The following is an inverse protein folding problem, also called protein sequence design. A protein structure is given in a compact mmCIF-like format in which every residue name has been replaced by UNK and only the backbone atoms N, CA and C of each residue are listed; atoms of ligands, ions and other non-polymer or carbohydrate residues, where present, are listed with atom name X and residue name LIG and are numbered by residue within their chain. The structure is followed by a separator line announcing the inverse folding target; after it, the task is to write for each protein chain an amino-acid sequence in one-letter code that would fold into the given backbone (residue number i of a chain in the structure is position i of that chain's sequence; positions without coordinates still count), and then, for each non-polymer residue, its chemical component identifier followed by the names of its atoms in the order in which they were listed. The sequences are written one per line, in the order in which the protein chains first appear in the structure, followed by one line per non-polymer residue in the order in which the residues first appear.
data_IF_578573891330
#
_entry.id   IF_578573891330
#
_cell.length_a   1.000
_cell.length_b   1.000
_cell.length_c   1.000
_cell.angle_alpha   90.00
_cell.angle_beta   90.00
_cell.angle_gamma   90.00
#
_symmetry.space_group_name_H-M   'P 1'
#
loop_
_entity.id
_entity.type
_entity.pdbx_description
1 polymer ?
#
# COMPACT_ATOMS: atom_id res chain seq x y z
N UNK A 1 8.02 7.00 -34.74
CA UNK A 1 8.29 5.70 -33.81
C UNK A 1 8.86 5.28 -32.61
N UNK A 2 10.31 6.00 -32.42
CA UNK A 2 11.11 6.14 -31.32
C UNK A 2 10.69 6.31 -30.34
N UNK A 3 9.88 7.72 -30.13
CA UNK A 3 8.70 7.74 -28.98
C UNK A 3 7.70 6.67 -28.66
N UNK A 4 7.19 5.88 -29.74
CA UNK A 4 6.26 4.82 -29.36
C UNK A 4 7.42 4.09 -28.40
N UNK A 5 7.96 3.02 -29.08
CA UNK A 5 9.11 2.37 -29.43
C UNK A 5 9.35 2.79 -27.28
N UNK A 6 9.95 3.88 -27.42
CA UNK A 6 10.46 4.24 -25.66
C UNK A 6 9.20 4.02 -24.47
N UNK A 7 8.27 4.30 -25.15
CA UNK A 7 6.60 4.32 -24.41
C UNK A 7 6.13 2.91 -24.38
N UNK A 8 6.72 1.68 -24.64
CA UNK A 8 6.08 0.73 -24.82
C UNK A 8 6.46 -0.32 -23.75
N UNK A 9 7.43 -0.23 -22.90
CA UNK A 9 7.28 -0.60 -21.72
C UNK A 9 5.86 -0.41 -20.51
N UNK A 10 5.88 1.13 -20.77
CA UNK A 10 4.55 1.64 -19.57
C UNK A 10 2.94 0.73 -20.40
N UNK A 11 3.37 1.01 -21.97
CA UNK A 11 2.26 0.21 -22.58
C UNK A 11 1.99 -1.21 -22.23
N UNK A 12 2.94 -1.83 -22.15
CA UNK A 12 3.26 -3.41 -22.22
C UNK A 12 2.97 -3.57 -20.22
N UNK A 13 3.22 -3.12 -19.67
CA UNK A 13 2.54 -3.30 -18.06
C UNK A 13 1.10 -2.93 -17.91
N UNK A 14 0.64 -1.91 -18.49
CA UNK A 14 -0.57 -1.20 -18.45
C UNK A 14 -1.73 -1.99 -19.15
N UNK A 15 -1.07 -2.88 -20.49
CA UNK A 15 -1.84 -4.35 -21.30
C UNK A 15 -2.26 -5.01 -20.46
N UNK A 16 -0.81 -5.70 -19.10
CA UNK A 16 -0.90 -6.69 -18.67
C UNK A 16 -1.31 -6.90 -17.44
N UNK A 17 -1.10 -5.29 -16.64
CA UNK A 17 -2.61 -5.07 -15.38
C UNK A 17 -3.68 -5.05 -15.84
N UNK A 18 -4.06 -4.33 -17.15
CA UNK A 18 -5.49 -5.22 -17.43
C UNK A 18 -6.12 -5.94 -17.89
N UNK A 19 -5.17 -6.80 -18.24
CA UNK A 19 -5.68 -8.57 -18.83
C UNK A 19 -5.83 -9.23 -17.37
N UNK A 20 -4.73 -9.27 -16.16
CA UNK A 20 -4.89 -9.58 -15.36
C UNK A 20 -6.32 -9.28 -14.18
N UNK A 21 -6.62 -8.09 -14.63
CA UNK A 21 -7.69 -7.33 -14.12
C UNK A 21 -8.81 -8.08 -14.14
N UNK A 22 -9.41 -8.44 -15.80
CA UNK A 22 -10.18 -8.85 -16.37
C UNK A 22 -10.86 -10.18 -15.25
N UNK A 23 -12.10 -10.01 -14.96
CA UNK A 23 -12.63 -10.98 -13.52
C UNK A 23 -12.49 -12.64 -14.29
N UNK A 24 -12.89 -13.01 -15.72
CA UNK A 24 -12.74 -14.25 -16.18
C UNK A 24 -11.30 -14.68 -15.95
N UNK A 25 -9.98 -13.74 -15.99
CA UNK A 25 -8.61 -14.11 -16.20
C UNK A 25 -7.92 -14.21 -14.55
N UNK A 26 -8.73 -13.45 -13.97
CA UNK A 26 -8.54 -13.51 -12.30
C UNK A 26 -8.93 -14.78 -11.55
N UNK A 27 -10.18 -15.03 -12.05
CA UNK A 27 -11.04 -16.03 -11.51
C UNK A 27 -10.16 -17.96 -12.27
N UNK A 28 -9.72 -17.38 -13.78
CA UNK A 28 -9.27 -18.84 -14.03
C UNK A 28 -7.54 -18.86 -13.22
N UNK A 29 -7.24 -17.81 -13.26
CA UNK A 29 -5.35 -18.00 -12.47
C UNK A 29 -5.75 -18.17 -10.88
N UNK A 30 -6.92 -17.82 -10.64
CA UNK A 30 -6.71 -18.42 -8.66
C UNK A 30 -7.10 -19.20 -8.72
N UNK A 31 -7.31 -20.02 -9.48
CA UNK A 31 -8.00 -21.58 -8.86
C UNK A 31 -5.92 -22.37 -8.53
N UNK A 32 -5.34 -21.36 -9.36
CA UNK A 32 -3.67 -21.83 -8.71
C UNK A 32 -3.09 -21.36 -7.24
N UNK A 33 -3.92 -20.67 -6.90
CA UNK A 33 -3.71 -19.86 -5.66
C UNK A 33 -3.79 -21.30 -4.40
N UNK A 34 -2.35 -20.90 -3.55
CA UNK A 34 -3.21 -22.11 -2.49
C UNK A 34 -3.15 -21.30 -1.05
N UNK A 35 -4.54 -21.92 -0.86
CA UNK A 35 -4.69 -21.06 0.40
C UNK A 35 -4.87 -22.37 1.74
N UNK A 36 -4.33 -22.32 3.13
CA UNK A 36 -3.87 -22.90 4.10
C UNK A 36 -4.55 -22.13 5.04
N UNK A 37 -5.38 -22.64 6.17
CA UNK A 37 -5.05 -22.10 7.73
C UNK A 37 -4.09 -22.23 7.87
N UNK A 38 -3.65 -21.03 8.99
CA UNK A 38 -2.34 -20.90 9.71
C UNK A 38 -2.32 -21.95 11.13
N UNK A 39 -2.02 -22.87 11.02
CA UNK A 39 -1.58 -23.96 11.88
C UNK A 39 -1.81 -23.00 13.65
N UNK A 40 -2.56 -23.57 14.48
CA UNK A 40 -2.22 -22.47 16.02
C UNK A 40 -2.74 -21.51 15.64
N UNK A 41 -3.05 -20.68 15.04
CA UNK A 41 -3.91 -19.23 14.67
C UNK A 41 -5.31 -18.90 14.15
N UNK A 42 -5.39 -20.18 12.90
CA UNK A 42 -6.52 -19.84 12.70
C UNK A 42 -7.48 -20.24 13.44
N UNK A 43 -8.78 -19.22 13.29
CA UNK A 43 -9.82 -19.02 14.44
C UNK A 43 -9.58 -18.79 15.54
N UNK A 44 -8.25 -18.44 16.23
CA UNK A 44 -8.03 -18.41 17.42
C UNK A 44 -8.64 -17.04 18.12
N UNK A 45 -8.10 -16.26 16.99
CA UNK A 45 -8.53 -14.80 17.52
C UNK A 45 -9.76 -14.40 17.76
N UNK A 46 -10.40 -14.08 18.44
CA UNK A 46 -11.60 -13.63 18.61
C UNK A 46 -11.92 -12.14 18.66
N UNK A 47 -12.45 -11.29 17.39
CA UNK A 47 -12.95 -10.05 17.73
C UNK A 47 -14.21 -9.77 18.36
N UNK A 48 -14.35 -8.99 19.30
CA UNK A 48 -15.44 -8.29 20.57
C UNK A 48 -15.74 -7.24 20.37
N UNK A 49 -16.81 -6.81 20.96
CA UNK A 49 -17.40 -5.59 21.45
C UNK A 49 -16.21 -4.96 22.48
N UNK A 50 -15.83 -3.80 22.15
CA UNK A 50 -16.65 -2.62 21.06
C UNK A 50 -16.42 -2.74 19.72
N UNK A 51 -15.01 -3.40 19.41
CA UNK A 51 -14.54 -3.37 17.97
C UNK A 51 -15.43 -3.94 17.05
N UNK A 52 -16.49 -4.93 17.18
CA UNK A 52 -16.91 -5.62 16.21
C UNK A 52 -18.32 -5.63 17.29
N UNK A 53 -19.42 -5.34 16.32
CA UNK A 53 -21.20 -5.46 16.91
C UNK A 53 -21.73 -6.76 17.26
N UNK A 54 -21.26 -7.75 16.68
CA UNK A 54 -21.13 -9.29 16.60
C UNK A 54 -19.77 -9.83 17.35
N UNK A 55 -19.59 -10.57 17.96
CA UNK A 55 -18.35 -11.80 18.25
C UNK A 55 -18.10 -12.13 16.82
N UNK A 56 -16.65 -11.68 15.74
CA UNK A 56 -16.28 -12.70 14.90
C UNK A 56 -15.37 -12.81 15.14
N UNK A 57 -14.98 -14.54 14.40
CA UNK A 57 -13.76 -15.25 14.83
C UNK A 57 -12.63 -14.88 13.99
N UNK A 58 -11.75 -14.21 13.88
CA UNK A 58 -10.85 -13.79 13.19
C UNK A 58 -10.42 -15.23 12.39
N UNK A 59 -10.50 -15.02 10.55
CA UNK A 59 -9.78 -16.00 9.93
C UNK A 59 -8.40 -15.70 9.61
N UNK A 60 -7.26 -16.49 10.25
CA UNK A 60 -5.82 -16.62 9.60
C UNK A 60 -5.95 -17.79 9.13
N UNK A 61 -6.00 -16.73 7.27
CA UNK A 61 -5.25 -17.79 6.06
C UNK A 61 -4.38 -17.42 5.38
N UNK A 62 -3.08 -18.11 5.32
CA UNK A 62 -1.90 -17.55 4.28
C UNK A 62 -2.54 -17.90 3.06
N UNK A 63 -2.66 -16.96 2.28
CA UNK A 63 -3.00 -17.46 0.70
C UNK A 63 -1.31 -16.68 0.10
N UNK A 64 -1.21 -17.85 -0.48
CA UNK A 64 -0.05 -17.75 -2.11
C UNK A 64 -0.83 -17.55 -3.52
N UNK A 65 -0.91 -16.29 -3.62
CA UNK A 65 -1.04 -16.17 -4.91
C UNK A 65 -0.04 -16.20 -6.20
N UNK A 66 0.22 -17.04 -6.41
CA UNK A 66 1.75 -17.58 -7.31
C UNK A 66 1.02 -16.50 -7.97
N UNK A 67 0.16 -16.90 -9.52
CA UNK A 67 0.18 -16.22 -10.73
C UNK A 67 -1.03 -15.10 -10.77
N UNK A 68 -2.04 -15.33 -10.10
CA UNK A 68 -3.18 -14.19 -9.13
C UNK A 68 -2.45 -12.95 -8.83
N UNK A 69 -1.06 -12.74 -8.81
CA UNK A 69 -0.60 -11.41 -8.25
C UNK A 69 -0.81 -10.58 -9.29
N UNK A 70 -0.71 -9.41 -9.23
CA UNK A 70 -0.51 -8.03 -10.32
C UNK A 70 0.98 -8.25 -10.32
N UNK A 71 1.63 -8.72 -9.24
CA UNK A 71 3.03 -8.75 -9.49
C UNK A 71 3.60 -9.28 -10.76
N UNK A 72 3.13 -10.74 -10.83
CA UNK A 72 3.35 -11.81 -12.20
C UNK A 72 3.12 -11.31 -13.18
N UNK A 73 2.18 -10.31 -13.37
CA UNK A 73 1.81 -9.74 -14.84
C UNK A 73 3.21 -8.87 -14.94
N UNK A 74 3.06 -8.12 -14.23
CA UNK A 74 4.57 -6.70 -14.27
C UNK A 74 5.89 -7.51 -14.80
N UNK A 75 5.84 -8.67 -14.13
CA UNK A 75 7.04 -9.46 -14.38
C UNK A 75 7.13 -10.21 -15.67
N UNK A 76 6.20 -10.65 -16.13
CA UNK A 76 5.74 -10.85 -17.18
C UNK A 76 5.79 -9.71 -18.17
N UNK A 77 5.32 -8.50 -18.45
CA UNK A 77 5.40 -7.62 -19.32
C UNK A 77 6.72 -7.20 -19.38
N UNK A 78 7.64 -6.95 -18.14
CA UNK A 78 8.92 -6.95 -18.37
C UNK A 78 9.93 -7.59 -19.07
N UNK A 79 9.32 -8.93 -19.04
CA UNK A 79 10.06 -10.17 -19.88
C UNK A 79 10.07 -10.14 -21.23
N UNK A 80 8.47 -9.46 -21.96
CA UNK A 80 8.43 -9.18 -23.09
C UNK A 80 8.80 -7.58 -23.53
N UNK A 81 8.72 -6.58 -22.62
CA UNK A 81 9.36 -5.42 -22.92
C UNK A 81 10.96 -5.48 -22.92
N UNK A 82 11.52 -6.27 -22.59
CA UNK A 82 12.79 -6.11 -23.12
C UNK A 82 13.36 -6.48 -24.44
N UNK A 83 12.98 -7.46 -24.91
CA UNK A 83 12.71 -7.88 -26.28
C UNK A 83 12.39 -6.74 -27.45
N UNK A 84 11.19 -6.26 -26.90
CA UNK A 84 11.08 -5.36 -27.49
C UNK A 84 11.55 -3.78 -27.49
N UNK A 85 12.77 -3.85 -26.39
CA UNK A 85 13.54 -2.28 -26.92
C UNK A 85 14.85 -3.27 -27.52
N UNK A 86 15.22 -4.20 -28.06
CA UNK A 86 15.92 -4.52 -28.46
C UNK A 86 17.22 -5.76 -27.52
N UNK A 87 16.70 -5.85 -26.57
CA UNK A 87 17.53 -6.44 -25.49
C UNK A 87 17.43 -8.05 -25.91
N UNK A 88 18.22 -8.54 -25.65
CA UNK A 88 18.39 -10.48 -26.09
C UNK A 88 17.61 -10.45 -24.52
N UNK A 89 16.92 -11.84 -24.83
CA UNK A 89 16.52 -12.76 -23.26
C UNK A 89 17.18 -13.04 -22.16
N UNK A 90 18.67 -13.16 -22.15
CA UNK A 90 19.94 -13.08 -21.51
C UNK A 90 20.23 -12.28 -21.30
N UNK A 91 19.95 -10.85 -21.58
CA UNK A 91 20.63 -9.74 -21.41
C UNK A 91 19.51 -9.23 -19.93
N UNK A 92 18.18 -9.50 -20.56
CA UNK A 92 17.12 -8.90 -20.23
C UNK A 92 16.65 -9.69 -18.86
N UNK A 93 17.44 -11.12 -19.09
CA UNK A 93 17.58 -12.00 -17.42
C UNK A 93 18.16 -11.47 -16.58
N UNK A 94 19.71 -11.07 -17.24
CA UNK A 94 21.01 -10.45 -16.24
C UNK A 94 20.42 -9.06 -15.82
N UNK A 95 19.65 -8.41 -16.02
CA UNK A 95 19.24 -7.09 -15.94
C UNK A 95 18.22 -7.10 -14.50
N UNK A 96 17.15 -8.13 -14.87
CA UNK A 96 16.19 -8.17 -13.88
C UNK A 96 17.00 -9.37 -12.72
N UNK A 97 17.93 -9.72 -12.67
CA UNK A 97 18.77 -10.83 -11.57
C UNK A 97 19.52 -9.54 -10.78
N UNK A 98 19.72 -8.60 -11.65
CA UNK A 98 21.18 -7.47 -11.00
C UNK A 98 19.80 -6.74 -10.52
N UNK A 99 18.65 -6.70 -10.47
CA UNK A 99 17.55 -5.40 -9.84
C UNK A 99 16.79 -6.34 -8.59
N UNK A 100 16.85 -7.63 -8.52
CA UNK A 100 16.51 -8.46 -7.41
C UNK A 100 17.63 -8.58 -6.43
N UNK A 101 18.68 -8.34 -6.69
CA UNK A 101 20.15 -8.72 -6.10
C UNK A 101 20.19 -7.35 -5.15
N UNK A 102 20.13 -6.15 -6.34
CA UNK A 102 19.90 -4.83 -5.60
C UNK A 102 19.07 -4.44 -4.69
N UNK A 103 17.95 -4.81 -4.64
CA UNK A 103 16.61 -4.97 -3.53
C UNK A 103 16.74 -5.76 -2.91
N UNK A 104 17.60 -6.40 -2.39
CA UNK A 104 16.88 -7.79 -1.27
C UNK A 104 17.12 -7.27 -0.28
N UNK A 105 17.78 -5.85 0.25
CA UNK A 105 17.55 -5.92 1.89
C UNK A 105 16.09 -4.87 1.83
N UNK A 106 15.75 -4.26 0.58
CA UNK A 106 14.31 -3.53 0.42
C UNK A 106 13.45 -4.49 0.48
N UNK A 107 13.21 -6.29 0.27
CA UNK A 107 12.52 -7.20 0.20
C UNK A 107 12.37 -7.70 1.59
N UNK A 108 13.25 -7.75 2.32
CA UNK A 108 13.45 -7.91 3.09
C UNK A 108 13.10 -7.05 4.34
N UNK A 109 12.92 -5.59 4.54
CA UNK A 109 12.51 -5.01 5.28
C UNK A 109 11.01 -4.92 5.01
N UNK A 110 10.61 -4.48 3.93
CA UNK A 110 8.86 -4.74 3.57
C UNK A 110 8.09 -6.25 4.47
N UNK A 111 8.93 -7.74 3.95
CA UNK A 111 8.69 -8.98 4.68
C UNK A 111 8.77 -8.78 6.47
N UNK A 112 9.73 -8.20 7.16
CA UNK A 112 9.74 -8.05 8.17
C UNK A 112 8.01 -7.17 8.86
N UNK A 113 8.41 -5.75 8.22
CA UNK A 113 6.90 -4.77 8.13
C UNK A 113 5.72 -5.43 7.97
N UNK A 114 5.71 -6.23 6.99
CA UNK A 114 4.49 -7.37 6.80
C UNK A 114 3.88 -8.58 8.13
N UNK A 115 5.19 -9.06 8.70
CA UNK A 115 4.95 -9.59 9.83
C UNK A 115 5.04 -9.20 11.05
N UNK A 116 5.23 -7.40 11.49
CA UNK A 116 4.77 -6.87 12.16
C UNK A 116 3.68 -6.65 12.38
N UNK A 117 3.00 -6.37 10.51
CA UNK A 117 1.52 -5.91 10.97
C UNK A 117 0.51 -6.95 11.06
N UNK A 118 1.03 -8.38 10.81
CA UNK A 118 -0.03 -9.49 11.56
C UNK A 118 0.32 -9.60 12.75
N UNK A 119 1.42 -9.34 13.58
CA UNK A 119 1.51 -9.52 14.89
C UNK A 119 0.45 -8.15 15.59
N UNK A 120 0.84 -7.03 15.12
CA UNK A 120 -0.13 -6.40 15.45
C UNK A 120 -1.80 -6.43 15.45
N UNK A 121 -1.74 -6.83 14.38
CA UNK A 121 -3.42 -7.30 13.51
C UNK A 121 -3.79 -8.20 14.71
N UNK A 122 -3.26 -9.19 14.97
CA UNK A 122 -3.76 -10.67 15.42
C UNK A 122 -3.75 -10.66 17.25
N UNK A 123 -2.54 -9.54 17.63
CA UNK A 123 -2.57 -9.55 19.04
C UNK A 123 -3.72 -8.52 19.47
N UNK A 124 -4.41 -7.76 18.65
CA UNK A 124 -5.38 -6.67 18.46
C UNK A 124 -4.79 -5.43 19.31
N UNK A 125 -3.63 -4.89 19.15
CA UNK A 125 -3.17 -3.63 19.16
C UNK A 125 -3.78 -2.44 18.04
N UNK A 126 -4.08 -3.07 16.66
CA UNK A 126 -4.39 -2.18 15.78
C UNK A 126 -5.89 -1.76 16.18
N UNK A 127 -6.60 -2.44 16.95
CA UNK A 127 -8.30 -2.32 17.22
C UNK A 127 -8.30 -1.40 18.57
N UNK A 128 -7.28 -1.69 19.45
CA UNK A 128 -6.79 -0.55 20.48
C UNK A 128 -6.26 0.88 19.88
N UNK A 129 -5.60 0.81 19.34
CA UNK A 129 -5.33 2.17 18.60
C UNK A 129 -6.12 2.42 18.24
N UNK A 130 -7.22 2.17 17.10
CA UNK A 130 -8.51 2.17 16.73
C UNK A 130 -9.42 3.31 17.35
N UNK A 131 -9.57 2.26 18.42
CA UNK A 131 -10.89 2.73 19.37
C UNK A 131 -10.38 4.17 20.08
N UNK A 132 -8.99 3.93 20.63
CA UNK A 132 -8.36 5.69 21.03
C UNK A 132 -8.68 6.30 20.11
N UNK A 133 -8.51 6.25 18.86
CA UNK A 133 -8.57 7.49 17.89
C UNK A 133 -10.20 7.56 17.66
N UNK A 134 -10.85 6.84 18.11
CA UNK A 134 -11.98 7.57 17.95
C UNK A 134 -12.40 8.85 18.71
N UNK A 135 -11.81 8.72 20.01
CA UNK A 135 -11.89 10.12 20.39
C UNK A 135 -11.45 11.15 20.44
N UNK A 136 -10.90 11.29 19.07
CA UNK A 136 -10.56 12.65 18.05
C UNK A 136 -11.69 13.01 17.27
N UNK A 137 -13.03 12.11 17.24
CA UNK A 137 -14.11 12.51 16.76
C UNK A 137 -14.45 12.93 15.56
N UNK A 138 -14.76 14.33 14.93
CA UNK A 138 -14.82 14.96 13.42
C UNK A 138 -13.26 15.40 12.59
N UNK A 139 -12.68 15.54 13.59
CA UNK A 139 -11.01 15.86 13.30
C UNK A 139 -10.11 14.55 12.96
N UNK A 140 -10.59 13.39 13.02
CA UNK A 140 -10.37 11.97 12.50
C UNK A 140 -9.70 12.03 11.10
N UNK A 141 -10.70 11.93 10.27
CA UNK A 141 -9.76 12.40 8.55
C UNK A 141 -8.74 12.79 8.40
N UNK A 142 -8.73 14.29 9.47
CA UNK A 142 -7.09 14.36 9.15
C UNK A 142 -6.30 13.99 10.16
N UNK A 143 -6.58 13.50 10.85
CA UNK A 143 -5.33 12.76 11.57
C UNK A 143 -5.31 11.26 10.81
N UNK A 144 -6.38 10.53 10.37
CA UNK A 144 -6.15 9.50 9.78
C UNK A 144 -5.44 9.59 8.40
N UNK A 145 -5.67 11.08 7.94
CA UNK A 145 -4.46 11.55 6.76
C UNK A 145 -3.29 11.37 7.60
N UNK A 146 -2.64 11.91 8.55
CA UNK A 146 -1.15 12.02 9.09
C UNK A 146 -0.81 10.40 9.70
N UNK A 147 -1.86 9.43 9.72
CA UNK A 147 -0.39 8.68 10.33
C UNK A 147 -0.47 7.74 9.01
N UNK A 148 -0.93 8.16 7.80
CA UNK A 148 -0.97 7.68 6.85
C UNK A 148 0.61 8.07 5.97
N UNK A 149 0.45 9.56 6.74
CA UNK A 149 1.87 10.20 6.45
C UNK A 149 3.25 9.88 7.16
N UNK A 150 2.92 9.41 8.51
CA UNK A 150 3.80 8.78 9.36
C UNK A 150 4.08 7.51 8.74
N UNK A 151 3.25 6.70 8.62
CA UNK A 151 3.13 4.98 8.24
C UNK A 151 4.08 4.91 7.48
N UNK A 152 3.87 6.14 6.04
CA UNK A 152 5.11 5.60 5.37
C UNK A 152 6.60 6.49 4.96
N UNK A 153 6.28 8.16 6.07
CA UNK A 153 8.04 8.47 6.32
C UNK A 153 8.47 7.65 6.84
N UNK A 154 7.96 6.58 7.89
CA UNK A 154 8.94 5.55 8.54
C UNK A 154 9.46 4.42 7.93
N UNK A 155 8.14 3.91 6.87
CA UNK A 155 8.06 2.49 6.06
C UNK A 155 8.88 2.46 5.39
N UNK A 156 8.89 3.77 4.39
CA UNK A 156 9.49 4.17 2.82
C UNK A 156 8.25 3.54 1.57
N UNK A 157 7.10 3.22 2.54
CA UNK A 157 6.10 2.43 1.33
C UNK A 157 4.72 2.10 1.46
N UNK A 158 3.97 2.87 0.59
CA UNK A 158 2.60 2.90 0.81
C UNK A 158 1.59 1.11 1.42
N UNK A 159 2.78 0.35 0.71
CA UNK A 159 1.93 -0.92 0.89
C UNK A 159 2.41 -1.42 2.26
N UNK A 160 3.36 -0.75 3.08
CA UNK A 160 4.29 -1.60 4.44
C UNK A 160 2.91 -0.47 5.36
N UNK A 161 2.84 1.02 4.76
CA UNK A 161 2.16 1.82 5.73
C UNK A 161 0.24 1.29 5.51
N UNK A 162 -0.17 0.67 4.67
CA UNK A 162 -1.28 0.09 4.65
C UNK A 162 -1.18 -1.79 5.21
N UNK A 163 -0.46 -2.24 5.03
CA UNK A 163 -0.19 -3.38 6.40
C UNK A 163 -0.40 -3.36 7.81
N UNK A 164 0.74 -2.05 8.14
CA UNK A 164 0.42 -1.55 9.80
C UNK A 164 -0.46 -0.97 9.85
N UNK A 165 -1.01 0.16 8.85
CA UNK A 165 -2.04 0.86 9.75
C UNK A 165 -3.83 1.32 9.31
N UNK A 166 -3.69 0.02 8.25
CA UNK A 166 -5.24 -0.09 7.11
C UNK A 166 -6.16 -0.77 8.22
N UNK A 167 -6.01 -1.19 8.53
CA UNK A 167 -7.03 -2.05 9.58
C UNK A 167 -7.75 -0.87 10.80
N UNK A 168 -6.42 -0.60 11.19
CA UNK A 168 -6.51 0.49 12.29
C UNK A 168 -7.63 1.56 11.37
N UNK A 169 -7.61 2.25 10.40
CA UNK A 169 -7.95 3.21 9.70
C UNK A 169 -9.79 2.43 9.53
N UNK A 170 -9.81 1.75 8.94
CA UNK A 170 -11.24 0.66 8.93
C UNK A 170 -12.37 0.72 10.38
N UNK A 171 -10.97 0.03 11.12
CA UNK A 171 -11.85 -0.15 12.56
C UNK A 171 -12.52 1.21 13.19
N UNK A 172 -11.03 2.58 12.78
CA UNK A 172 -11.96 3.47 13.42
C UNK A 172 -13.03 4.27 12.48
N UNK A 173 -12.97 4.03 10.96
CA UNK A 173 -14.07 5.04 10.36
C UNK A 173 -15.36 4.08 10.55
N UNK A 174 -15.23 2.44 11.03
CA UNK A 174 -16.70 2.22 11.37
C UNK A 174 -16.89 2.38 12.69
N UNK A 175 -16.23 2.24 13.51
CA UNK A 175 -16.87 3.39 14.83
C UNK A 175 -17.20 4.77 15.01
N UNK A 176 -16.49 5.51 13.65
CA UNK A 176 -17.15 6.86 13.88
C UNK A 176 -18.43 7.08 12.92
N UNK A 177 -18.76 6.05 12.04
CA UNK A 177 -19.96 6.16 11.21
C UNK A 177 -19.07 6.46 9.77
N UNK A 178 -17.76 6.50 9.75
CA UNK A 178 -17.28 6.84 8.57
C UNK A 178 -16.89 6.03 7.31
N UNK A 179 -16.90 6.21 6.18
CA UNK A 179 -16.36 5.38 5.18
C UNK A 179 -15.38 4.88 5.30
N UNK A 180 -15.20 3.07 5.33
CA UNK A 180 -14.08 2.55 5.61
C UNK A 180 -13.11 2.56 4.68
N UNK A 181 -13.34 2.62 3.15
CA UNK A 181 -13.08 3.16 1.88
C UNK A 181 -12.39 4.24 1.91
N UNK A 182 -12.86 5.02 2.35
CA UNK A 182 -12.37 6.78 2.30
C UNK A 182 -11.41 6.74 3.08
N UNK A 183 -11.46 6.15 4.45
CA UNK A 183 -10.58 6.45 5.22
C UNK A 183 -9.06 5.16 4.89
N UNK A 184 -9.13 4.21 4.51
CA UNK A 184 -8.24 3.23 3.58
C UNK A 184 -7.86 4.05 2.42
N UNK A 185 -8.48 4.56 1.65
CA UNK A 185 -7.87 5.44 0.86
C UNK A 185 -7.12 6.64 1.14
N UNK A 186 -7.60 7.66 2.77
CA UNK A 186 -6.72 8.53 2.99
C UNK A 186 -5.50 8.22 3.62
N UNK A 187 -5.03 7.04 4.18
CA UNK A 187 -4.22 6.38 4.22
C UNK A 187 -3.26 6.02 3.41
N UNK A 188 -3.78 5.71 2.23
CA UNK A 188 -2.73 5.39 1.14
C UNK A 188 -2.41 6.95 0.49
N UNK A 189 -3.09 7.67 0.33
CA UNK A 189 -3.07 8.99 -0.25
C UNK A 189 -2.25 10.04 0.56
N UNK A 190 -2.19 9.93 2.21
CA UNK A 190 -1.68 10.58 2.64
C UNK A 190 0.01 10.49 3.27
N UNK A 191 -0.20 8.98 2.67
CA UNK A 191 1.03 7.83 2.66
C UNK A 191 2.42 7.93 1.76
N UNK A 192 1.51 8.65 0.51
CA UNK A 192 2.10 9.19 -0.54
C UNK A 192 2.80 10.81 -0.47
N UNK A 193 2.03 11.80 0.57
CA UNK A 193 2.71 13.04 0.81
C UNK A 193 4.07 12.47 1.74
N UNK A 194 3.90 11.12 2.50
CA UNK A 194 4.65 11.04 3.58
C UNK A 194 6.20 10.14 2.65
N UNK A 195 6.16 10.18 1.64
CA UNK A 195 7.61 9.16 0.62
C UNK A 195 7.73 10.49 0.36
N UNK A 196 8.05 11.36 0.57
CA UNK A 196 8.85 13.01 0.57
C UNK A 196 9.99 13.06 1.40
N UNK A 197 9.68 12.77 2.81
CA UNK A 197 10.72 12.45 3.76
C UNK A 197 10.85 11.07 4.15
N UNK A 198 10.62 9.97 3.78
CA UNK A 198 11.28 8.68 3.54
C UNK A 198 12.34 8.90 3.16
N UNK A 199 13.70 8.38 3.99
CA UNK A 199 14.79 8.67 3.88
C UNK A 199 15.42 7.99 2.22
N UNK A 200 14.84 6.77 2.15
CA UNK A 200 15.11 6.32 0.74
C UNK A 200 14.42 6.86 -0.61
N UNK A 201 13.22 7.68 -0.43
CA UNK A 201 13.41 8.83 -1.33
C UNK A 201 14.02 9.66 -1.48
N UNK A 202 14.68 10.38 -0.34
CA UNK A 202 15.80 11.30 -0.06
C UNK A 202 16.80 11.22 -0.12
N UNK A 203 17.32 10.44 -0.12
CA UNK A 203 19.01 9.77 -0.69
C UNK A 203 19.07 9.74 -2.10
N UNK A 204 17.82 9.43 -2.99
CA UNK A 204 17.88 9.00 -4.29
C UNK A 204 17.60 10.61 -4.89
N UNK A 205 17.08 11.39 -4.39
CA UNK A 205 16.47 12.55 -4.98
C UNK A 205 18.18 13.64 -4.31
N UNK A 206 19.09 13.34 -3.65
CA UNK A 206 20.10 14.07 -3.13
C UNK A 206 21.14 13.39 -4.50
N UNK A 207 21.11 11.95 -4.44
CA UNK A 207 22.30 11.65 -5.56
C UNK A 207 21.61 12.32 -7.38
N UNK A 208 20.78 12.28 -7.27
CA UNK A 208 19.93 12.76 -8.77
C UNK A 208 20.16 13.98 -8.91
N UNK A 209 20.12 14.85 -7.32
CA UNK A 209 20.44 16.19 -7.59
C UNK A 209 21.87 17.25 -7.61
N UNK A 210 22.76 15.87 -7.34
CA UNK A 210 23.74 16.24 -6.85
C UNK A 210 24.83 16.99 -5.60
N UNK A 211 24.00 16.55 -4.86
CA UNK A 211 23.96 17.12 -3.32
C UNK A 211 24.11 15.96 -2.34
N UNK A 212 24.83 15.04 -2.52
CA UNK A 212 25.07 14.25 -1.42
C UNK A 212 25.90 15.04 -0.29
N UNK A 213 25.50 14.32 1.14
CA UNK A 213 25.79 14.75 2.10
C UNK A 213 24.73 16.29 3.21
N UNK A 214 24.14 16.22 1.76
CA UNK A 214 22.89 17.24 2.12
C UNK A 214 21.52 16.86 2.38
N UNK A 215 21.43 15.58 2.53
CA UNK A 215 20.36 14.98 3.33
C UNK A 215 19.25 15.93 4.17
N UNK A 216 20.14 16.39 5.45
CA UNK A 216 19.24 16.85 6.39
C UNK A 216 18.31 17.98 5.45
N UNK A 217 19.34 19.09 5.06
CA UNK A 217 18.85 20.39 4.54
C UNK A 217 17.52 19.89 3.25
N UNK A 218 17.98 18.61 2.30
CA UNK A 218 17.02 18.11 1.66
C UNK A 218 15.41 18.25 2.58
N UNK A 219 15.63 17.20 4.01
CA UNK A 219 14.60 16.83 4.29
C UNK A 219 13.95 17.83 5.35
N UNK A 220 14.80 19.09 5.88
CA UNK A 220 13.87 20.13 6.28
C UNK A 220 13.12 21.05 5.55
N UNK A 221 13.74 20.98 4.03
CA UNK A 221 12.85 21.87 2.96
C UNK A 221 12.03 21.16 2.44
N UNK A 222 11.59 19.14 2.48
CA UNK A 222 10.62 18.67 1.22
C UNK A 222 9.96 18.63 3.18
N UNK A 223 9.92 18.53 4.77
CA UNK A 223 9.06 18.06 5.48
C UNK A 223 7.98 18.93 5.68
N UNK A 224 8.50 20.44 5.30
CA UNK A 224 7.16 21.48 5.43
C UNK A 224 5.93 20.83 4.56
N UNK A 225 6.86 20.87 3.12
CA UNK A 225 5.74 20.43 2.04
C UNK A 225 4.76 19.15 2.52
N UNK A 226 5.39 18.29 2.42
CA UNK A 226 5.15 16.88 3.19
C UNK A 226 4.18 17.57 4.13
N UNK A 227 3.98 17.86 5.00
CA UNK A 227 3.20 17.95 6.30
C UNK A 227 2.18 19.06 5.59
N UNK A 228 2.21 20.20 4.78
CA UNK A 228 1.62 21.18 4.19
C UNK A 228 0.47 20.16 3.26
N UNK A 229 1.06 19.49 2.19
CA UNK A 229 -0.05 18.80 1.36
C UNK A 229 -0.47 17.68 2.21
N UNK A 230 -0.04 16.83 2.94
CA UNK A 230 -1.02 15.82 3.92
C UNK A 230 -2.42 16.92 4.79
N UNK A 231 -2.03 17.78 5.40
CA UNK A 231 -2.91 18.39 5.38
C UNK A 231 -4.21 19.03 4.16
N UNK A 232 -3.68 19.37 3.76
CA UNK A 232 -4.68 19.62 2.03
C UNK A 232 -5.48 18.31 1.60
N UNK A 233 -5.15 17.29 1.77
CA UNK A 233 -5.30 16.31 1.65
C UNK A 233 -6.20 15.74 2.76
N UNK A 234 -5.88 15.76 4.51
CA UNK A 234 -6.52 15.73 5.44
C UNK A 234 -7.91 15.90 5.23
N UNK A 235 -8.08 18.06 4.82
CA UNK A 235 -9.15 18.66 4.60
C UNK A 235 -9.96 18.05 3.47
N UNK A 236 -9.27 17.73 2.31
CA UNK A 236 -10.40 16.95 1.08
C UNK A 236 -10.59 16.01 1.62
N UNK A 237 -9.91 14.92 2.65
CA UNK A 237 -10.58 13.72 3.30
C UNK A 237 -12.22 13.73 4.20
N UNK A 238 -11.74 14.76 5.09
CA UNK A 238 -13.16 15.39 5.28
C UNK A 238 -14.05 16.00 4.82
N UNK A 239 -13.60 16.97 3.57
CA UNK A 239 -14.79 17.35 2.70
C UNK A 239 -15.50 16.27 2.46
N UNK A 240 -15.08 15.00 2.22
CA UNK A 240 -15.25 14.21 1.56
C UNK A 240 -16.46 13.05 2.82
N UNK A 241 -15.97 12.96 3.69
CA UNK A 241 -16.29 12.38 5.23
C UNK A 241 -17.41 12.83 4.97
N UNK A 242 -17.67 14.37 5.01
CA UNK A 242 -18.90 15.08 5.75
C UNK A 242 -19.66 16.32 4.94
N UNK A 243 -19.11 16.53 3.93
CA UNK A 243 -20.16 17.53 3.06
C UNK A 243 -20.28 16.58 1.86
N UNK A 244 -19.86 15.66 1.14
CA UNK A 244 -19.61 15.12 -0.05
C UNK A 244 -19.62 13.58 -0.19
N UNK A 245 -20.64 13.16 0.75
CA UNK A 245 -20.26 11.30 1.50
C UNK A 245 -20.59 10.79 -0.24
N UNK A 246 -21.83 11.20 -1.03
CA UNK A 246 -22.46 10.72 -2.10
C UNK A 246 -21.33 10.03 -2.86
N UNK A 247 -20.17 11.02 -3.02
CA UNK A 247 -19.07 11.28 -4.38
C UNK A 247 -17.82 9.83 -3.93
N UNK A 248 -18.01 9.41 -2.81
CA UNK A 248 -17.32 8.48 -2.49
C UNK A 248 -17.82 6.97 -2.70
N UNK A 249 -17.30 6.46 -3.65
CA UNK A 249 -17.46 5.17 -4.09
C UNK A 249 -17.56 3.72 -2.92
N UNK A 250 -19.06 4.26 -2.42
CA UNK A 250 -20.03 3.11 -1.33
C UNK A 250 -19.97 2.08 -1.85
N UNK A 251 -19.81 0.44 -2.02
CA UNK A 251 -20.46 -0.57 -2.33
C UNK A 251 -19.81 -0.99 -3.47
N UNK A 252 -18.56 -0.71 -3.94
CA UNK A 252 -17.76 -0.78 -5.32
C UNK A 252 -17.51 -2.62 -4.86
N UNK A 253 -18.17 -3.06 -5.52
CA UNK A 253 -17.73 -4.91 -5.41
C UNK A 253 -16.74 -5.13 -6.90
N UNK A 254 -15.92 -4.40 -6.51
CA UNK A 254 -15.10 -4.94 -7.57
C UNK A 254 -13.32 -5.37 -6.65
N UNK A 255 -13.76 -6.46 -6.14
CA UNK A 255 -12.79 -7.81 -5.80
C UNK A 255 -13.12 -9.22 -5.75
#
# INVERSE_FOLDING_TARGET
REVIHAWSPFALIALFVILWGIPAVKAAIGKTSYKAPVPGLHQMVIRTAPVVEKDVVESAIFSFDWLASVGTATVLAGFVAGPVLGLSMGATLRVFRRALYRMRYSFLAILCMICMAYVIRYCGMDAVMGLAMTHTGALYPIFGTFIGWLGVALSGTDAGSNALFGNLQVVTATKLGLDPVLMAAANSTGGVMGKMVAAQSLIIACVAAGIEGKEGDLFRAVAKHGLALALVIGLLVTLYAYVFPDVVAHNHRFW
#
